data_IF_816048660136
#
_entry.id   IF_816048660136
#
_cell.length_a   1.000
_cell.length_b   1.000
_cell.length_c   1.000
_cell.angle_alpha   90.00
_cell.angle_beta   90.00
_cell.angle_gamma   90.00
#
_symmetry.space_group_name_H-M   'P 1'
#
loop_
_entity.id
_entity.type
_entity.pdbx_description
1 polymer ?
#
# COMPACT_ATOMS: atom_id res chain seq x y z
N UNK A 1 7.54 3.72 -43.10
CA UNK A 1 7.42 4.90 -42.32
C UNK A 1 7.55 5.41 -41.32
N UNK A 2 7.93 6.52 -40.83
CA UNK A 2 9.27 6.51 -39.34
C UNK A 2 7.66 7.00 -38.72
N UNK A 3 8.16 6.67 -37.32
CA UNK A 3 6.68 7.00 -36.20
C UNK A 3 7.48 8.11 -35.74
N UNK A 4 6.19 9.19 -35.02
CA UNK A 4 7.26 10.72 -34.44
C UNK A 4 7.01 9.45 -32.67
N UNK A 5 8.30 9.98 -31.84
CA UNK A 5 8.68 9.94 -30.41
C UNK A 5 7.20 10.84 -29.72
N UNK A 6 6.73 10.28 -28.65
CA UNK A 6 6.03 10.51 -27.79
C UNK A 6 6.46 10.16 -26.41
N UNK A 7 6.82 11.39 -25.30
CA UNK A 7 7.41 11.03 -24.25
C UNK A 7 6.53 11.96 -23.30
N UNK A 8 5.86 11.48 -21.91
CA UNK A 8 5.50 12.25 -20.90
C UNK A 8 6.30 11.03 -19.93
N UNK A 9 5.99 12.21 -18.34
CA UNK A 9 6.83 11.74 -17.35
C UNK A 9 7.20 10.28 -16.65
N UNK A 10 6.06 9.41 -17.16
CA UNK A 10 5.60 7.92 -17.51
C UNK A 10 5.57 7.03 -18.48
N UNK A 11 5.03 7.90 -19.22
CA UNK A 11 4.44 7.14 -20.90
C UNK A 11 5.44 7.40 -21.95
N UNK A 12 6.36 6.20 -22.53
CA UNK A 12 6.97 6.64 -23.38
C UNK A 12 6.21 5.69 -24.72
N UNK A 13 5.96 6.63 -26.26
CA UNK A 13 5.24 6.02 -27.12
C UNK A 13 5.98 6.22 -28.67
N UNK A 14 5.06 6.11 -29.37
CA UNK A 14 5.16 6.20 -30.67
C UNK A 14 4.02 6.65 -31.67
N UNK A 15 3.63 7.89 -32.23
CA UNK A 15 2.85 8.13 -32.72
C UNK A 15 2.80 7.87 -34.58
N UNK A 16 1.98 7.36 -35.20
CA UNK A 16 1.95 7.22 -36.92
C UNK A 16 1.34 8.80 -37.02
N UNK A 17 1.91 9.32 -38.08
CA UNK A 17 1.41 10.58 -38.78
C UNK A 17 0.12 10.50 -39.69
N UNK A 18 0.08 9.06 -40.18
CA UNK A 18 -0.26 9.10 -40.96
C UNK A 18 -1.79 8.74 -40.85
N UNK A 19 -2.21 7.71 -39.50
CA UNK A 19 -3.40 7.11 -39.05
C UNK A 19 -3.92 7.99 -37.88
N UNK A 20 -2.83 8.02 -37.05
CA UNK A 20 -2.96 8.85 -35.80
C UNK A 20 -3.18 7.46 -34.77
N UNK A 21 -2.59 6.47 -34.81
CA UNK A 21 -2.58 5.46 -34.40
C UNK A 21 -0.98 5.53 -33.08
N UNK A 22 -1.85 5.41 -32.07
CA UNK A 22 -0.31 5.71 -30.79
C UNK A 22 -0.54 4.23 -30.59
N UNK A 23 0.65 3.57 -29.98
CA UNK A 23 1.36 2.62 -29.19
C UNK A 23 1.75 3.62 -27.72
N UNK A 24 1.51 3.23 -26.86
CA UNK A 24 2.66 3.75 -25.39
C UNK A 24 3.06 2.45 -24.89
N UNK A 25 3.62 2.53 -23.69
CA UNK A 25 4.31 1.76 -22.79
C UNK A 25 4.45 2.82 -21.37
N UNK A 26 3.76 2.30 -21.15
CA UNK A 26 3.53 2.91 -19.51
C UNK A 26 4.59 1.92 -18.18
N UNK A 27 5.61 2.87 -17.97
CA UNK A 27 6.63 2.08 -16.68
C UNK A 27 5.47 2.37 -15.10
N UNK A 28 5.11 1.08 -14.87
CA UNK A 28 4.43 1.13 -13.69
C UNK A 28 5.80 1.22 -12.44
N UNK A 29 5.09 1.92 -11.47
CA UNK A 29 5.66 2.47 -9.94
C UNK A 29 6.53 1.12 -9.92
N UNK A 30 7.57 0.76 -8.94
CA UNK A 30 8.01 -0.69 -8.40
C UNK A 30 7.51 -1.04 -7.39
N UNK A 31 6.37 -0.49 -6.91
CA UNK A 31 5.54 -1.02 -5.77
C UNK A 31 4.47 -1.36 -6.33
N UNK A 32 4.14 -1.22 -7.24
CA UNK A 32 3.14 -1.99 -8.14
C UNK A 32 3.33 -3.31 -8.90
N UNK A 33 4.72 -3.39 -9.24
CA UNK A 33 5.12 -4.46 -9.91
C UNK A 33 5.83 -5.27 -8.79
N UNK A 34 6.34 -4.90 -7.27
CA UNK A 34 6.48 -5.94 -6.59
C UNK A 34 5.47 -7.03 -6.11
N UNK A 35 5.49 -8.15 -6.47
CA UNK A 35 4.20 -9.26 -5.84
C UNK A 35 4.76 -10.07 -5.04
N UNK A 36 6.13 -9.75 -3.92
CA UNK A 36 6.36 -10.39 -3.10
C UNK A 36 5.46 -10.44 -1.83
N UNK A 37 5.02 -11.43 -1.14
CA UNK A 37 4.22 -11.46 0.09
C UNK A 37 4.94 -10.40 0.96
N UNK A 38 4.74 -9.78 1.81
CA UNK A 38 4.93 -8.66 2.44
C UNK A 38 4.02 -8.33 4.01
N UNK A 39 5.15 -8.73 4.88
CA UNK A 39 4.43 -8.74 6.34
C UNK A 39 4.49 -7.96 7.23
N UNK A 40 3.49 -7.31 7.90
CA UNK A 40 3.07 -5.50 8.61
C UNK A 40 3.59 -6.34 9.99
N UNK A 41 4.53 -6.04 10.90
CA UNK A 41 3.98 -6.15 12.59
C UNK A 41 3.36 -4.97 12.72
N UNK A 42 2.72 -4.81 13.77
CA UNK A 42 2.28 -3.52 14.42
C UNK A 42 1.96 -3.69 16.21
N UNK A 43 2.75 -2.55 17.17
CA UNK A 43 2.68 -2.47 18.01
C UNK A 43 2.03 -1.14 18.72
N UNK A 44 1.48 -1.60 20.18
CA UNK A 44 0.65 -0.29 21.00
C UNK A 44 -0.25 0.10 20.32
N UNK A 45 -1.12 -0.70 20.27
CA UNK A 45 -3.09 -0.75 20.65
C UNK A 45 -3.21 -0.72 21.97
N UNK A 46 -3.42 0.47 22.35
CA UNK A 46 -4.42 0.16 23.94
C UNK A 46 -5.74 -0.22 23.30
N UNK A 47 -6.25 -0.62 24.58
CA UNK A 47 -7.90 -1.33 24.26
C UNK A 47 -8.72 -0.26 24.73
N UNK A 48 -8.40 1.02 25.05
CA UNK A 48 -8.92 2.65 25.36
C UNK A 48 -9.06 3.03 24.36
N UNK A 49 -8.29 2.94 22.96
CA UNK A 49 -7.75 4.03 22.62
C UNK A 49 -8.66 3.79 20.90
N UNK A 50 -9.80 4.53 20.32
CA UNK A 50 -10.95 3.92 19.45
C UNK A 50 -10.40 3.63 18.09
N UNK A 51 -9.81 5.11 17.97
CA UNK A 51 -9.30 5.05 16.80
C UNK A 51 -8.41 4.48 16.02
N UNK A 52 -7.24 3.34 17.02
CA UNK A 52 -6.18 2.83 16.72
C UNK A 52 -6.72 1.52 16.72
N UNK A 53 -7.66 1.17 17.50
CA UNK A 53 -8.42 0.29 17.15
C UNK A 53 -9.41 0.09 16.18
N UNK A 54 -10.19 1.07 15.59
CA UNK A 54 -10.77 1.54 14.16
C UNK A 54 -9.91 1.26 13.01
N UNK A 55 -8.33 1.59 12.87
CA UNK A 55 -7.43 1.45 12.48
C UNK A 55 -7.12 -0.10 12.19
N UNK A 56 -6.58 -0.93 13.19
CA UNK A 56 -6.22 -2.10 13.27
C UNK A 56 -7.64 -2.97 13.12
N UNK A 57 -9.00 -2.80 12.88
CA UNK A 57 -10.02 -3.28 12.45
C UNK A 57 -10.09 -3.33 10.50
N UNK A 58 -9.91 -2.01 10.23
CA UNK A 58 -9.70 -1.90 8.85
C UNK A 58 -8.49 -2.30 8.22
N UNK A 59 -7.72 -2.52 8.74
CA UNK A 59 -6.43 -3.42 8.35
C UNK A 59 -6.35 -5.01 8.30
N UNK A 60 -7.02 -5.22 9.28
CA UNK A 60 -7.00 -6.95 9.27
C UNK A 60 -8.78 -6.76 8.82
N UNK A 61 -9.81 -6.25 8.08
CA UNK A 61 -10.74 -6.89 7.51
C UNK A 61 -11.97 -7.06 8.59
N UNK A 62 -11.81 -7.28 9.79
CA UNK A 62 -12.61 -7.50 10.91
C UNK A 62 -13.22 -6.02 11.89
N UNK A 63 -14.22 -6.45 12.51
CA UNK A 63 -15.29 -5.76 12.80
C UNK A 63 -14.53 -5.05 14.56
N UNK A 64 -14.93 -4.16 15.26
CA UNK A 64 -14.05 -3.01 15.95
C UNK A 64 -14.02 -3.87 17.45
N UNK A 65 -15.47 -4.75 17.98
CA UNK A 65 -15.21 -5.83 18.60
C UNK A 65 -14.05 -6.91 18.38
N UNK A 66 -13.89 -7.62 17.47
CA UNK A 66 -13.19 -8.18 17.59
C UNK A 66 -11.40 -7.56 17.22
N UNK A 67 -11.68 -6.69 16.82
CA UNK A 67 -10.12 -6.02 16.87
C UNK A 67 -9.98 -5.35 18.62
N UNK A 68 -10.90 -5.19 19.47
CA UNK A 68 -11.10 -5.17 20.69
C UNK A 68 -10.45 -6.21 21.73
N UNK A 69 -10.82 -7.37 21.10
CA UNK A 69 -10.58 -8.63 22.15
C UNK A 69 -9.16 -9.10 21.02
N UNK A 70 -8.61 -8.79 19.99
CA UNK A 70 -7.39 -9.19 19.68
C UNK A 70 -6.49 -8.40 20.22
N UNK A 71 -6.46 -6.93 20.49
CA UNK A 71 -5.65 -6.66 21.54
C UNK A 71 -5.74 -6.91 22.59
N UNK A 72 -6.72 -7.24 23.41
CA UNK A 72 -7.14 -8.25 24.87
C UNK A 72 -6.11 -8.92 25.07
N UNK A 73 -6.29 -10.23 23.78
CA UNK A 73 -5.66 -11.50 23.75
C UNK A 73 -3.90 -11.10 23.76
N UNK A 74 -3.66 -10.32 22.71
CA UNK A 74 -2.47 -10.15 22.48
C UNK A 74 -1.91 -9.56 23.78
N UNK A 75 -2.08 -8.87 24.79
CA UNK A 75 -1.43 -8.22 26.39
C UNK A 75 -0.35 -7.07 25.10
N UNK A 76 0.18 -6.81 26.02
CA UNK A 76 1.84 -5.56 25.98
C UNK A 76 2.89 -6.00 25.15
N UNK A 77 2.65 -7.39 24.56
CA UNK A 77 3.47 -8.03 23.78
C UNK A 77 4.36 -7.87 22.46
N UNK A 78 5.35 -8.18 21.63
CA UNK A 78 5.76 -7.61 21.14
C UNK A 78 5.32 -7.40 19.24
N UNK A 79 5.44 -6.59 18.70
CA UNK A 79 4.90 -6.53 16.94
C UNK A 79 4.01 -7.52 16.90
N UNK A 80 3.07 -7.57 16.54
CA UNK A 80 2.22 -8.09 16.23
C UNK A 80 1.81 -8.13 14.37
N UNK A 81 1.67 -9.77 13.86
CA UNK A 81 1.30 -9.53 12.33
C UNK A 81 0.26 -8.94 12.32
N UNK A 82 -0.31 -8.03 11.54
CA UNK A 82 -1.34 -7.37 11.07
C UNK A 82 -1.92 -7.35 9.86
N UNK A 83 -0.82 -7.55 8.79
CA UNK A 83 -1.29 -7.43 7.58
C UNK A 83 -0.36 -8.18 6.87
N UNK A 84 -0.80 -9.04 6.07
CA UNK A 84 0.04 -10.20 4.65
C UNK A 84 -0.41 -9.59 3.52
N UNK A 85 0.17 -9.41 2.49
CA UNK A 85 -0.13 -9.11 0.98
C UNK A 85 0.65 -8.07 0.36
N UNK A 86 0.43 -7.84 -0.57
CA UNK A 86 1.30 -7.13 -1.60
C UNK A 86 1.86 -6.25 -1.39
N UNK A 87 2.68 -5.49 -1.69
CA UNK A 87 3.34 -4.07 -1.43
C UNK A 87 2.93 -2.88 -1.66
N UNK A 88 1.88 -2.96 -2.53
CA UNK A 88 0.75 -1.82 -2.76
C UNK A 88 -0.15 -1.77 -1.08
N UNK A 89 -1.13 -2.52 -1.09
CA UNK A 89 -1.45 -3.03 -0.13
C UNK A 89 -0.88 -2.32 1.10
N UNK A 90 0.21 -2.73 1.34
CA UNK A 90 1.33 -2.98 2.43
C UNK A 90 1.53 -1.07 2.86
N UNK A 91 1.99 -0.35 2.17
CA UNK A 91 1.91 0.60 2.12
C UNK A 91 0.74 1.79 2.19
N UNK A 92 -0.55 1.51 1.97
CA UNK A 92 -1.78 2.12 2.12
C UNK A 92 -2.00 1.30 3.85
N UNK A 93 -1.59 0.32 4.40
CA UNK A 93 -1.78 -0.22 5.54
C UNK A 93 -1.38 0.50 6.68
N UNK A 94 0.29 0.73 6.26
CA UNK A 94 1.44 1.72 7.23
C UNK A 94 0.35 2.85 6.85
N UNK A 95 0.30 3.91 6.18
CA UNK A 95 0.06 4.94 5.92
C UNK A 95 -1.25 4.96 7.03
N UNK A 96 -2.60 4.12 7.12
CA UNK A 96 -3.23 4.12 7.86
C UNK A 96 -3.12 3.99 9.49
N UNK A 97 -1.86 2.83 9.66
CA UNK A 97 -1.73 2.95 10.78
C UNK A 97 -0.84 3.97 12.21
N UNK A 98 0.15 4.41 10.73
CA UNK A 98 0.68 5.54 11.64
C UNK A 98 -0.39 6.95 11.46
N UNK A 99 -1.63 7.17 10.74
CA UNK A 99 -2.02 8.37 10.88
C UNK A 99 -2.76 8.10 12.14
N UNK A 100 -2.64 6.84 12.49
CA UNK A 100 -3.83 6.96 14.00
C UNK A 100 -2.70 6.69 14.88
N UNK A 101 -1.11 6.99 15.09
CA UNK A 101 -0.31 7.09 15.81
C UNK A 101 0.06 5.87 16.29
N UNK A 102 0.49 4.31 15.75
CA UNK A 102 0.68 3.40 15.76
C UNK A 102 1.92 2.74 14.97
N UNK A 103 2.67 2.66 15.73
CA UNK A 103 4.31 2.21 15.66
C UNK A 103 4.20 1.08 14.65
N UNK A 104 4.33 0.65 13.29
CA UNK A 104 4.96 -0.48 12.58
C UNK A 104 6.19 -0.65 12.09
N UNK A 105 6.18 -2.14 11.72
CA UNK A 105 7.58 -2.31 11.35
C UNK A 105 7.59 -3.55 10.49
N UNK A 106 8.13 -4.27 9.42
CA UNK A 106 8.27 -4.93 8.65
C UNK A 106 9.38 -5.74 8.17
N UNK A 107 9.41 -6.81 7.82
CA UNK A 107 9.97 -7.43 7.79
C UNK A 107 10.26 -8.75 6.45
N UNK A 108 11.64 -8.42 5.66
CA UNK A 108 12.55 -7.59 5.53
C UNK A 108 11.93 -6.45 5.54
N UNK A 109 12.99 -5.42 5.74
CA UNK A 109 12.85 -3.98 5.83
C UNK A 109 12.49 -3.77 4.01
N UNK A 110 11.00 -2.83 4.26
CA UNK A 110 10.21 -2.27 3.21
C UNK A 110 10.93 -1.28 2.84
N UNK A 111 11.35 -1.79 1.34
CA UNK A 111 11.93 -0.48 0.68
C UNK A 111 10.62 0.49 0.00
N UNK A 112 9.81 0.48 -0.18
CA UNK A 112 9.13 1.37 -1.11
C UNK A 112 8.36 2.41 0.14
N UNK A 113 8.85 2.18 1.38
CA UNK A 113 8.16 3.02 2.31
C UNK A 113 8.54 4.90 1.74
N UNK A 114 7.67 5.00 0.82
CA UNK A 114 8.16 6.52 0.29
C UNK A 114 7.00 7.48 0.11
N UNK A 115 6.81 8.57 -0.19
CA UNK A 115 5.58 9.33 -0.21
C UNK A 115 5.52 8.70 -1.97
N UNK A 116 5.62 8.96 -2.98
CA UNK A 116 5.86 8.43 -4.48
C UNK A 116 5.21 6.99 -4.16
N UNK A 117 5.59 5.86 -3.23
CA UNK A 117 5.30 4.58 -3.59
C UNK A 117 3.72 4.73 -3.03
N UNK A 118 2.90 5.43 -2.07
CA UNK A 118 1.95 5.68 -1.38
C UNK A 118 1.23 6.41 -2.45
N UNK A 119 1.35 7.52 -3.13
CA UNK A 119 0.34 8.13 -4.43
C UNK A 119 -0.05 7.19 -5.43
N UNK A 120 1.49 6.44 -5.96
CA UNK A 120 0.98 4.96 -6.46
C UNK A 120 0.30 4.05 -6.36
N UNK A 121 0.48 3.68 -5.16
CA UNK A 121 -0.86 2.28 -4.44
C UNK A 121 -2.03 3.02 -4.18
N UNK A 122 -2.81 4.40 -3.77
CA UNK A 122 -4.01 4.71 -3.79
C UNK A 122 -4.06 4.89 -5.18
N UNK A 123 -3.65 5.34 -6.09
CA UNK A 123 -4.55 5.69 -7.04
C UNK A 123 -5.17 3.81 -7.87
N UNK A 124 -4.48 2.45 -7.25
CA UNK A 124 -5.21 1.64 -7.87
C UNK A 124 -6.41 0.99 -7.27
N UNK A 125 -7.20 1.89 -6.19
CA UNK A 125 -8.37 1.91 -5.86
C UNK A 125 -9.10 2.01 -7.01
N UNK A 126 -9.25 2.80 -8.17
CA UNK A 126 -9.82 3.54 -9.02
C UNK A 126 -9.83 2.64 -9.99
N UNK A 127 -9.49 1.46 -10.41
CA UNK A 127 -9.24 0.67 -11.83
C UNK A 127 -10.33 -0.51 -11.52
N UNK A 128 -11.45 -0.60 -11.18
CA UNK A 128 -12.25 -1.85 -11.26
C UNK A 128 -13.27 -1.30 -11.59
#
# INVERSE_FOLDING_TARGET
MPMIPHQDATTRGLICPTCGWLVVSTALPAVLTDDRPWHLFAAGFPTTDRDRLKALAEVRGINLVEAAKLVRTMGPAPDTLVFEGRASELVQHMARLRAAGVTVATDPGFPHDTPAALAAARRVRVAL
#
